data_IF_350827892986
#
_entry.id   IF_350827892986
#
_cell.length_a   1.000
_cell.length_b   1.000
_cell.length_c   1.000
_cell.angle_alpha   90.00
_cell.angle_beta   90.00
_cell.angle_gamma   90.00
#
_symmetry.space_group_name_H-M   'P 1'
#
loop_
_entity.id
_entity.type
_entity.pdbx_description
1 polymer ?
#
# COMPACT_ATOMS: atom_id res chain seq x y z
N UNK A 1 -9.96 7.85 -22.04
CA UNK A 1 -9.22 7.34 -21.06
C UNK A 1 -8.19 6.55 -20.82
N UNK A 2 -7.77 6.63 -19.92
CA UNK A 2 -6.88 5.38 -19.59
C UNK A 2 -7.56 4.47 -18.72
N UNK A 3 -6.47 3.85 -18.37
CA UNK A 3 -6.70 2.33 -17.19
C UNK A 3 -5.49 2.43 -16.39
N UNK A 4 -4.95 3.31 -15.82
CA UNK A 4 -4.01 3.14 -14.54
C UNK A 4 -4.56 2.69 -13.37
N UNK A 5 -3.57 2.30 -12.70
CA UNK A 5 -3.82 1.65 -11.57
C UNK A 5 -4.42 2.65 -10.37
N UNK A 6 -5.31 2.64 -9.69
CA UNK A 6 -5.22 3.70 -8.79
C UNK A 6 -4.73 3.54 -7.60
N UNK A 7 -3.79 2.24 -7.19
CA UNK A 7 -3.47 2.36 -5.98
C UNK A 7 -2.13 2.00 -6.04
N UNK A 8 -0.88 1.81 -5.60
CA UNK A 8 0.13 1.19 -5.52
C UNK A 8 0.34 0.30 -4.04
N UNK A 9 0.77 -0.99 -4.20
CA UNK A 9 0.97 -2.07 -3.35
C UNK A 9 2.24 -2.04 -2.84
N UNK A 10 2.50 -2.57 -1.79
CA UNK A 10 3.86 -3.04 -0.95
C UNK A 10 3.49 -4.04 -0.14
N UNK A 11 4.70 -4.78 -0.17
CA UNK A 11 4.94 -5.73 1.18
C UNK A 11 5.95 -5.22 2.03
N UNK A 12 5.48 -4.60 3.15
CA UNK A 12 6.00 -4.08 4.61
C UNK A 12 6.90 -4.33 4.93
N UNK A 13 7.90 -4.55 5.95
CA UNK A 13 8.28 -5.33 7.09
C UNK A 13 7.87 -4.60 8.31
N UNK A 14 7.69 -5.09 9.35
CA UNK A 14 6.60 -4.52 10.40
C UNK A 14 7.85 -2.81 11.13
N UNK A 15 8.52 -3.59 10.77
CA UNK A 15 9.76 -1.72 11.16
C UNK A 15 9.19 -0.98 10.16
N UNK A 16 8.79 -1.06 8.85
CA UNK A 16 8.73 0.38 8.04
C UNK A 16 7.15 0.63 7.67
N UNK A 17 6.63 -0.39 8.94
CA UNK A 17 4.91 0.20 8.94
C UNK A 17 4.86 1.42 9.12
N UNK A 18 5.15 1.66 10.29
CA UNK A 18 5.01 3.05 10.14
C UNK A 18 5.39 4.47 8.95
N UNK A 19 6.81 4.07 8.46
CA UNK A 19 7.07 4.84 7.60
C UNK A 19 6.06 5.09 6.44
N UNK A 20 5.64 3.71 6.15
CA UNK A 20 4.40 3.72 4.47
C UNK A 20 3.08 4.47 5.58
N UNK A 21 2.96 4.06 6.74
CA UNK A 21 1.61 5.03 7.13
C UNK A 21 1.69 6.26 6.94
N UNK A 22 3.38 6.86 7.16
CA UNK A 22 3.35 8.60 7.04
C UNK A 22 2.74 8.97 5.95
N UNK A 23 3.40 7.88 4.61
CA UNK A 23 3.48 8.56 3.33
C UNK A 23 1.72 8.28 3.19
N UNK A 24 1.26 7.70 3.46
CA UNK A 24 -0.60 7.36 3.10
C UNK A 24 -0.84 6.12 2.96
N UNK A 25 -0.01 4.85 3.20
CA UNK A 25 -0.47 3.89 3.06
C UNK A 25 -1.02 2.94 3.79
N UNK A 26 -1.91 1.82 4.12
CA UNK A 26 -3.03 1.50 4.72
C UNK A 26 -2.28 -0.17 4.71
N UNK A 27 -2.94 -0.79 5.71
CA UNK A 27 -2.77 -2.42 6.01
C UNK A 27 -4.01 -2.93 5.50
N UNK A 28 -3.89 -3.59 4.04
CA UNK A 28 -5.14 -4.30 3.95
C UNK A 28 -4.88 -5.81 4.62
N UNK A 29 -4.45 -6.13 4.98
CA UNK A 29 -4.46 -7.33 5.54
C UNK A 29 -3.75 -7.79 6.70
N UNK A 30 -3.62 -8.95 7.49
CA UNK A 30 -2.57 -8.79 8.59
C UNK A 30 -1.20 -9.32 8.07
N UNK A 31 -0.40 -9.43 9.12
CA UNK A 31 0.99 -9.71 8.46
C UNK A 31 1.09 -11.33 8.48
N UNK A 32 1.60 -11.61 7.02
CA UNK A 32 1.49 -12.69 6.79
C UNK A 32 3.51 -13.21 6.83
N UNK A 33 3.28 -14.58 6.24
CA UNK A 33 4.72 -15.51 6.43
C UNK A 33 4.85 -15.92 5.45
N UNK A 34 5.90 -15.88 4.46
CA UNK A 34 6.12 -17.01 3.29
C UNK A 34 7.50 -17.22 3.70
N UNK A 35 8.00 -18.52 3.24
CA UNK A 35 9.25 -18.78 2.99
C UNK A 35 10.55 -17.90 3.97
N UNK A 36 9.68 -18.25 5.33
CA UNK A 36 10.95 -17.38 6.64
C UNK A 36 10.98 -16.13 6.50
N UNK A 37 9.74 -15.05 5.99
CA UNK A 37 9.73 -14.11 5.63
C UNK A 37 8.56 -13.42 5.61
N UNK A 38 8.52 -12.14 6.98
CA UNK A 38 7.14 -11.81 7.38
C UNK A 38 6.88 -10.40 6.50
N UNK A 39 5.88 -10.30 6.30
CA UNK A 39 5.37 -9.03 5.65
C UNK A 39 3.90 -8.75 5.71
N UNK A 40 3.37 -7.45 5.94
CA UNK A 40 1.97 -6.98 6.32
C UNK A 40 2.00 -5.85 4.73
N UNK A 41 0.83 -6.87 3.51
CA UNK A 41 0.25 -5.88 2.49
C UNK A 41 -0.21 -4.34 3.12
N UNK A 42 0.10 -3.81 2.04
CA UNK A 42 -0.43 -2.68 2.04
C UNK A 42 -0.71 -1.42 0.81
N UNK A 43 -1.74 -0.87 1.15
CA UNK A 43 -1.53 -0.23 -0.11
C UNK A 43 -2.03 1.34 -0.19
N UNK A 44 -1.48 2.24 -1.21
CA UNK A 44 -1.85 3.81 -1.23
C UNK A 44 -2.35 3.88 -2.37
N UNK A 45 -3.53 4.41 -1.85
CA UNK A 45 -4.89 4.61 -3.00
C UNK A 45 -4.38 6.21 -3.46
N UNK A 46 -4.15 6.17 -4.91
CA UNK A 46 -3.61 7.48 -5.61
C UNK A 46 -4.82 8.15 -5.79
N UNK A 47 -5.01 9.37 -5.31
CA UNK A 47 -5.69 10.61 -5.59
C UNK A 47 -5.47 10.86 -6.86
N UNK A 48 -6.78 10.84 -7.58
CA UNK A 48 -6.88 11.26 -8.95
C UNK A 48 -7.21 12.04 -9.10
N UNK A 49 -7.07 13.34 -9.16
CA UNK A 49 -8.22 14.25 -8.94
C UNK A 49 -8.42 14.81 -10.18
N UNK A 50 -8.32 14.21 -11.29
CA UNK A 50 -8.91 14.81 -12.28
C UNK A 50 -10.09 14.96 -11.66
N UNK A 51 -10.74 15.14 -12.04
CA UNK A 51 -11.78 15.09 -11.76
C UNK A 51 -11.93 16.06 -12.01
N UNK A 52 -12.08 16.56 -12.66
CA UNK A 52 -12.92 17.15 -12.53
C UNK A 52 -13.14 17.26 -13.02
N UNK A 53 -13.09 17.54 -12.80
CA UNK A 53 -13.51 17.68 -12.70
C UNK A 53 -13.64 17.53 -13.25
#
# INVERSE_FOLDING_TARGET
>A
MYLYPSFITVNSSRYAIPIYEKIGFIKTEEEKEQDGLKFTPMKLILKDEVKGQ
#
